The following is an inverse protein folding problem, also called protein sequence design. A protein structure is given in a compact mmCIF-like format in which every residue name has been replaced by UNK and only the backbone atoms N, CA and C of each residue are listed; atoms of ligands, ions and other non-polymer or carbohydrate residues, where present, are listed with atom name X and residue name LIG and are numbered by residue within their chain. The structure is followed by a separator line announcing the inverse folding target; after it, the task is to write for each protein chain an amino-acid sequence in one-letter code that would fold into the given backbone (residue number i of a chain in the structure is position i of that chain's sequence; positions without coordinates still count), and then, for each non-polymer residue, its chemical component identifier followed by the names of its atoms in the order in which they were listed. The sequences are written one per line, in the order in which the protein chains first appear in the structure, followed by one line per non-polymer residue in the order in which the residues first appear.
data_IF_318082028284
#
_entry.id   IF_318082028284
#
_cell.length_a   1.000
_cell.length_b   1.000
_cell.length_c   1.000
_cell.angle_alpha   90.00
_cell.angle_beta   90.00
_cell.angle_gamma   90.00
#
_symmetry.space_group_name_H-M   'P 1'
#
loop_
_entity.id
_entity.type
_entity.pdbx_description
1 polymer ?
2 non-polymer ?
3 non-polymer ?
4 water ?
#
# COMPACT_ATOMS: atom_id res chain seq x y z
N UNK A 25 1.54 24.37 5.24
CA UNK A 25 1.30 23.65 6.53
C UNK A 25 -0.22 23.52 6.84
N UNK A 26 -1.02 24.50 6.42
CA UNK A 26 -2.47 24.42 6.58
C UNK A 26 -3.09 23.47 5.55
N UNK A 27 -4.22 22.87 5.89
CA UNK A 27 -4.90 21.93 5.02
C UNK A 27 -6.21 22.56 4.58
N UNK A 28 -6.90 21.97 3.60
CA UNK A 28 -8.17 22.51 3.11
C UNK A 28 -9.31 21.76 3.73
N UNK A 29 -10.38 22.46 4.09
CA UNK A 29 -11.54 21.74 4.57
C UNK A 29 -12.15 20.92 3.44
N UNK A 30 -12.80 19.81 3.80
CA UNK A 30 -13.49 18.96 2.82
C UNK A 30 -14.62 18.23 3.54
N UNK A 31 -15.72 17.95 2.84
CA UNK A 31 -16.80 17.14 3.41
C UNK A 31 -16.66 15.65 3.10
N UNK A 32 -17.41 14.84 3.85
CA UNK A 32 -17.44 13.38 3.75
C UNK A 32 -17.59 12.90 2.29
N UNK A 33 -18.63 13.41 1.63
CA UNK A 33 -18.95 12.95 0.27
C UNK A 33 -17.80 13.25 -0.71
N UNK A 34 -17.26 14.47 -0.65
CA UNK A 34 -16.17 14.84 -1.57
C UNK A 34 -14.88 14.07 -1.24
N UNK A 35 -14.63 13.84 0.04
CA UNK A 35 -13.39 13.16 0.45
C UNK A 35 -13.39 11.70 -0.03
N UNK A 36 -14.52 11.02 0.19
CA UNK A 36 -14.71 9.64 -0.27
C UNK A 36 -14.57 9.53 -1.78
N UNK A 37 -15.14 10.47 -2.52
CA UNK A 37 -14.98 10.49 -3.97
C UNK A 37 -13.50 10.53 -4.35
N UNK A 38 -12.72 11.41 -3.72
CA UNK A 38 -11.28 11.48 -4.03
C UNK A 38 -10.52 10.25 -3.54
N UNK A 39 -10.94 9.71 -2.40
CA UNK A 39 -10.28 8.53 -1.88
C UNK A 39 -10.46 7.39 -2.89
N UNK A 40 -11.68 7.24 -3.39
CA UNK A 40 -11.96 6.17 -4.34
C UNK A 40 -11.28 6.36 -5.68
N UNK A 41 -11.06 7.62 -6.09
CA UNK A 41 -10.25 7.89 -7.28
C UNK A 41 -8.83 7.40 -7.06
N UNK A 42 -8.27 7.62 -5.85
CA UNK A 42 -6.92 7.13 -5.56
C UNK A 42 -6.81 5.61 -5.62
N UNK A 43 -7.81 4.92 -5.09
CA UNK A 43 -7.86 3.44 -5.10
C UNK A 43 -7.88 2.92 -6.55
N UNK A 44 -8.76 3.48 -7.36
CA UNK A 44 -8.82 3.10 -8.79
C UNK A 44 -7.47 3.35 -9.49
N UNK A 45 -6.80 4.46 -9.22
CA UNK A 45 -5.45 4.77 -9.76
C UNK A 45 -4.45 3.69 -9.38
N UNK A 46 -4.46 3.35 -8.09
CA UNK A 46 -3.52 2.35 -7.59
C UNK A 46 -3.78 1.02 -8.28
N UNK A 47 -5.05 0.70 -8.45
CA UNK A 47 -5.41 -0.56 -9.09
C UNK A 47 -4.85 -0.62 -10.52
N UNK A 48 -5.04 0.45 -11.28
CA UNK A 48 -4.41 0.62 -12.59
C UNK A 48 -2.91 0.45 -12.59
N UNK A 49 -2.23 1.23 -11.77
CA UNK A 49 -0.77 1.18 -11.75
C UNK A 49 -0.26 -0.22 -11.38
N UNK A 50 -0.95 -0.93 -10.48
CA UNK A 50 -0.39 -2.15 -9.94
C UNK A 50 -0.15 -3.21 -11.01
N UNK A 51 -0.95 -3.19 -12.08
CA UNK A 51 -0.77 -4.08 -13.22
C UNK A 51 0.66 -4.00 -13.78
N UNK A 52 1.28 -2.83 -13.70
CA UNK A 52 2.65 -2.68 -14.17
C UNK A 52 3.74 -2.78 -13.12
N UNK A 53 3.41 -3.06 -11.87
CA UNK A 53 4.44 -3.04 -10.83
C UNK A 53 5.08 -4.41 -10.72
N UNK A 54 6.39 -4.43 -10.62
CA UNK A 54 7.12 -5.67 -10.47
C UNK A 54 8.37 -5.36 -9.68
N UNK A 55 8.64 -6.16 -8.65
CA UNK A 55 9.92 -6.07 -7.93
C UNK A 55 10.95 -6.81 -8.76
N UNK A 56 12.02 -6.12 -9.14
CA UNK A 56 13.05 -6.74 -9.98
C UNK A 56 14.39 -6.89 -9.24
N UNK A 57 14.49 -6.31 -8.04
CA UNK A 57 15.71 -6.39 -7.23
C UNK A 57 15.40 -6.29 -5.74
N UNK A 58 16.27 -6.87 -4.92
CA UNK A 58 16.17 -6.73 -3.47
C UNK A 58 17.54 -6.85 -2.83
N UNK A 59 17.80 -6.04 -1.82
CA UNK A 59 18.98 -6.15 -0.96
C UNK A 59 18.54 -6.10 0.49
N UNK A 60 19.43 -6.51 1.39
CA UNK A 60 19.18 -6.39 2.81
C UNK A 60 20.22 -5.44 3.38
N UNK A 61 19.81 -4.21 3.65
CA UNK A 61 20.75 -3.13 3.98
C UNK A 61 21.20 -3.17 5.46
N UNK A 62 20.31 -3.48 6.40
CA UNK A 62 20.77 -3.80 7.77
C UNK A 62 19.73 -4.59 8.58
N UNK A 63 19.31 -5.74 8.05
CA UNK A 63 18.14 -6.46 8.57
C UNK A 63 16.83 -5.98 7.96
N UNK A 64 16.90 -4.98 7.09
CA UNK A 64 15.72 -4.44 6.44
C UNK A 64 15.83 -4.74 4.96
N UNK A 65 14.83 -5.42 4.41
CA UNK A 65 14.76 -5.64 2.97
C UNK A 65 14.39 -4.34 2.28
N UNK A 66 15.01 -4.13 1.13
CA UNK A 66 14.69 -3.01 0.26
C UNK A 66 14.45 -3.57 -1.13
N UNK A 67 13.21 -3.47 -1.61
CA UNK A 67 12.89 -3.94 -2.96
C UNK A 67 13.07 -2.81 -3.96
N UNK A 68 13.52 -3.15 -5.16
CA UNK A 68 13.68 -2.16 -6.24
C UNK A 68 12.96 -2.63 -7.49
N UNK A 69 12.67 -1.67 -8.34
CA UNK A 69 12.04 -1.93 -9.61
C UNK A 69 11.85 -0.60 -10.29
N UNK A 70 10.95 -0.59 -11.27
CA UNK A 70 10.59 0.60 -12.02
C UNK A 70 9.65 1.47 -11.16
N UNK A 71 10.13 2.66 -10.79
CA UNK A 71 9.33 3.62 -10.03
C UNK A 71 8.46 4.54 -10.89
N UNK A 72 8.49 4.35 -12.21
CA UNK A 72 7.77 5.24 -13.12
C UNK A 72 8.11 6.70 -12.88
N UNK A 73 9.39 7.00 -12.75
CA UNK A 73 9.84 8.36 -12.62
C UNK A 73 9.64 9.07 -13.95
N UNK A 74 9.50 10.39 -13.91
CA UNK A 74 9.39 11.17 -15.13
C UNK A 74 10.76 11.27 -15.86
N UNK A 75 10.81 11.95 -17.00
CA UNK A 75 12.04 11.97 -17.80
C UNK A 75 13.17 12.70 -17.06
N UNK A 76 12.85 13.53 -16.07
CA UNK A 76 13.87 14.22 -15.25
C UNK A 76 14.27 13.43 -14.00
N UNK A 77 13.69 12.24 -13.84
CA UNK A 77 13.99 11.35 -12.75
C UNK A 77 13.20 11.59 -11.47
N UNK A 78 12.11 12.35 -11.54
CA UNK A 78 11.36 12.70 -10.35
C UNK A 78 10.11 11.80 -10.26
N UNK A 79 9.70 11.45 -9.06
CA UNK A 79 8.46 10.71 -8.86
C UNK A 79 7.25 11.37 -9.52
N UNK A 80 6.35 10.52 -10.01
CA UNK A 80 5.11 10.93 -10.65
C UNK A 80 3.96 10.45 -9.77
N UNK A 81 2.73 10.90 -10.07
CA UNK A 81 1.51 10.37 -9.37
C UNK A 81 1.56 8.86 -9.39
N UNK A 82 1.89 8.30 -10.54
CA UNK A 82 2.05 6.84 -10.69
C UNK A 82 3.10 6.21 -9.75
N UNK A 83 4.20 6.89 -9.51
CA UNK A 83 5.25 6.38 -8.62
C UNK A 83 4.77 6.08 -7.17
N UNK A 84 3.75 6.78 -6.71
CA UNK A 84 3.34 6.71 -5.31
C UNK A 84 2.89 5.28 -4.99
N UNK A 85 2.18 4.67 -5.92
CA UNK A 85 1.77 3.29 -5.76
C UNK A 85 2.94 2.31 -5.65
N UNK A 86 4.03 2.56 -6.36
CA UNK A 86 5.22 1.73 -6.26
C UNK A 86 5.89 1.88 -4.91
N UNK A 87 6.08 3.12 -4.43
CA UNK A 87 6.66 3.30 -3.13
C UNK A 87 5.84 2.63 -2.01
N UNK A 88 4.54 2.80 -2.06
CA UNK A 88 3.62 2.14 -1.11
C UNK A 88 3.75 0.59 -1.16
N UNK A 89 3.61 0.02 -2.34
CA UNK A 89 3.76 -1.43 -2.47
C UNK A 89 5.13 -1.94 -2.06
N UNK A 90 6.21 -1.26 -2.44
CA UNK A 90 7.53 -1.73 -2.03
C UNK A 90 7.79 -1.61 -0.55
N UNK A 91 7.22 -0.58 0.07
CA UNK A 91 7.30 -0.45 1.53
C UNK A 91 6.54 -1.59 2.21
N UNK A 92 5.35 -1.90 1.69
CA UNK A 92 4.58 -3.00 2.24
C UNK A 92 5.35 -4.34 2.15
N UNK A 93 5.98 -4.59 1.01
CA UNK A 93 6.79 -5.81 0.84
C UNK A 93 7.95 -5.88 1.85
N UNK A 94 8.66 -4.78 2.01
CA UNK A 94 9.76 -4.68 2.98
C UNK A 94 9.22 -4.95 4.38
N UNK A 95 8.12 -4.30 4.72
CA UNK A 95 7.55 -4.43 6.05
C UNK A 95 7.15 -5.86 6.36
N UNK A 96 6.43 -6.50 5.45
CA UNK A 96 5.92 -7.82 5.71
C UNK A 96 7.01 -8.89 5.54
N UNK A 97 7.79 -8.83 4.47
CA UNK A 97 8.74 -9.92 4.19
C UNK A 97 9.97 -9.90 5.12
N UNK A 98 10.33 -8.72 5.63
CA UNK A 98 11.45 -8.58 6.54
C UNK A 98 11.16 -9.26 7.84
N UNK A 99 9.89 -9.45 8.18
CA UNK A 99 9.55 -10.11 9.44
C UNK A 99 9.69 -11.60 9.34
N UNK A 100 9.68 -12.15 8.13
CA UNK A 100 9.77 -13.59 8.05
C UNK A 100 11.01 -14.16 7.40
N UNK A 101 11.75 -13.33 6.66
CA UNK A 101 12.86 -13.80 5.87
C UNK A 101 14.10 -12.97 6.14
N UNK A 102 15.27 -13.61 6.05
CA UNK A 102 16.51 -12.87 5.85
C UNK A 102 17.17 -13.38 4.57
N UNK A 103 17.79 -12.46 3.83
CA UNK A 103 18.37 -12.73 2.52
C UNK A 103 19.73 -13.37 2.68
N UNK A 104 19.94 -14.53 2.04
CA UNK A 104 21.27 -15.18 2.00
C UNK A 104 21.83 -15.16 0.56
N UNK B 24 20.46 -17.93 16.61
CA UNK B 24 21.08 -16.65 16.17
C UNK B 24 20.06 -15.71 15.51
N UNK B 25 19.25 -16.25 14.59
CA UNK B 25 18.18 -15.47 13.92
C UNK B 25 16.79 -16.07 14.20
N UNK B 26 15.74 -15.38 13.74
CA UNK B 26 14.34 -15.82 13.93
C UNK B 26 13.49 -15.72 12.65
N UNK B 27 14.11 -15.25 11.58
CA UNK B 27 13.55 -15.33 10.26
C UNK B 27 14.05 -16.60 9.58
N UNK B 28 13.39 -16.96 8.50
CA UNK B 28 13.79 -18.03 7.61
C UNK B 28 14.80 -17.49 6.58
N UNK B 29 15.86 -18.25 6.28
CA UNK B 29 16.73 -17.78 5.19
C UNK B 29 16.04 -17.95 3.85
N UNK B 30 16.29 -17.05 2.91
CA UNK B 30 15.73 -17.14 1.56
C UNK B 30 16.73 -16.55 0.54
N UNK B 31 16.80 -17.09 -0.69
CA UNK B 31 17.61 -16.45 -1.75
C UNK B 31 16.83 -15.38 -2.54
N UNK B 32 17.58 -14.55 -3.27
CA UNK B 32 17.01 -13.39 -3.94
C UNK B 32 15.90 -13.82 -4.92
N UNK B 33 16.18 -14.84 -5.74
CA UNK B 33 15.21 -15.32 -6.74
C UNK B 33 13.87 -15.73 -6.14
N UNK B 34 13.92 -16.59 -5.12
CA UNK B 34 12.71 -17.02 -4.45
C UNK B 34 12.03 -15.85 -3.73
N UNK B 35 12.81 -14.98 -3.11
CA UNK B 35 12.23 -13.83 -2.41
C UNK B 35 11.46 -12.92 -3.38
N UNK B 36 12.08 -12.62 -4.52
CA UNK B 36 11.42 -11.81 -5.54
C UNK B 36 10.14 -12.49 -6.08
N UNK B 37 10.15 -13.81 -6.27
CA UNK B 37 8.94 -14.52 -6.70
C UNK B 37 7.80 -14.32 -5.71
N UNK B 38 8.13 -14.49 -4.43
CA UNK B 38 7.17 -14.29 -3.37
C UNK B 38 6.68 -12.83 -3.34
N UNK B 39 7.57 -11.85 -3.49
CA UNK B 39 7.13 -10.43 -3.46
C UNK B 39 6.19 -10.15 -4.63
N UNK B 40 6.54 -10.67 -5.80
CA UNK B 40 5.69 -10.45 -6.96
C UNK B 40 4.32 -11.10 -6.86
N UNK B 41 4.23 -12.25 -6.19
CA UNK B 41 2.93 -12.86 -5.90
C UNK B 41 2.11 -12.00 -4.96
N UNK B 42 2.75 -11.38 -3.97
CA UNK B 42 2.01 -10.46 -3.14
C UNK B 42 1.46 -9.30 -4.00
N UNK B 43 2.25 -8.78 -4.93
CA UNK B 43 1.82 -7.63 -5.73
C UNK B 43 0.61 -8.01 -6.58
N UNK B 44 0.69 -9.16 -7.25
CA UNK B 44 -0.42 -9.66 -8.07
C UNK B 44 -1.68 -9.88 -7.22
N UNK B 45 -1.51 -10.43 -6.01
CA UNK B 45 -2.63 -10.58 -5.07
C UNK B 45 -3.28 -9.26 -4.68
N UNK B 46 -2.46 -8.25 -4.37
CA UNK B 46 -3.00 -6.93 -4.05
C UNK B 46 -3.73 -6.34 -5.25
N UNK B 47 -3.15 -6.53 -6.43
CA UNK B 47 -3.78 -6.05 -7.64
C UNK B 47 -5.18 -6.65 -7.80
N UNK B 48 -5.30 -7.96 -7.63
CA UNK B 48 -6.59 -8.62 -7.73
C UNK B 48 -7.60 -8.09 -6.67
N UNK B 49 -7.17 -7.98 -5.43
CA UNK B 49 -8.08 -7.54 -4.36
C UNK B 49 -8.55 -6.10 -4.57
N UNK B 50 -7.68 -5.23 -5.07
CA UNK B 50 -8.01 -3.80 -5.20
C UNK B 50 -9.23 -3.56 -6.06
N UNK B 51 -9.47 -4.45 -7.03
CA UNK B 51 -10.68 -4.39 -7.83
C UNK B 51 -11.92 -4.31 -6.94
N UNK B 52 -11.87 -4.98 -5.79
CA UNK B 52 -12.99 -5.03 -4.85
C UNK B 52 -13.00 -3.99 -3.74
N UNK B 53 -12.03 -3.09 -3.70
CA UNK B 53 -11.90 -2.20 -2.53
C UNK B 53 -12.60 -0.89 -2.79
N UNK B 54 -13.34 -0.40 -1.80
CA UNK B 54 -14.01 0.89 -1.88
C UNK B 54 -14.07 1.46 -0.49
N UNK B 55 -13.71 2.72 -0.35
CA UNK B 55 -13.91 3.39 0.91
C UNK B 55 -15.37 3.82 0.91
N UNK B 56 -16.12 3.39 1.91
CA UNK B 56 -17.54 3.77 1.98
C UNK B 56 -17.84 4.62 3.21
N UNK B 57 -16.87 4.75 4.12
CA UNK B 57 -17.00 5.66 5.25
C UNK B 57 -15.70 6.38 5.57
N UNK B 58 -15.80 7.55 6.17
CA UNK B 58 -14.62 8.22 6.71
C UNK B 58 -15.00 9.04 7.93
N UNK B 59 -14.15 9.01 8.94
CA UNK B 59 -14.25 9.94 10.06
C UNK B 59 -12.87 10.52 10.33
N UNK B 60 -12.80 11.50 11.21
CA UNK B 60 -11.54 12.06 11.66
C UNK B 60 -11.40 11.92 13.17
N UNK B 61 -10.34 11.25 13.61
CA UNK B 61 -10.15 10.88 15.02
C UNK B 61 -8.76 11.34 15.46
N UNK B 62 -8.72 12.24 16.44
CA UNK B 62 -7.47 12.89 16.88
C UNK B 62 -6.66 13.42 15.71
N UNK B 63 -7.34 14.06 14.78
CA UNK B 63 -6.66 14.70 13.69
C UNK B 63 -6.31 13.78 12.53
N UNK B 64 -6.54 12.48 12.66
CA UNK B 64 -6.22 11.52 11.60
C UNK B 64 -7.48 11.02 10.91
N UNK B 65 -7.51 11.04 9.57
CA UNK B 65 -8.64 10.50 8.84
C UNK B 65 -8.62 8.97 9.00
N UNK B 66 -9.78 8.38 9.20
CA UNK B 66 -9.92 6.93 9.24
C UNK B 66 -10.99 6.52 8.23
N UNK B 67 -10.58 5.77 7.23
CA UNK B 67 -11.47 5.29 6.20
C UNK B 67 -11.94 3.91 6.61
N UNK B 68 -13.16 3.57 6.24
CA UNK B 68 -13.76 2.27 6.52
C UNK B 68 -14.46 1.78 5.26
N UNK B 69 -14.69 0.49 5.21
CA UNK B 69 -15.30 -0.17 4.08
C UNK B 69 -15.19 -1.68 4.32
N UNK B 70 -15.35 -2.47 3.26
CA UNK B 70 -15.30 -3.92 3.40
C UNK B 70 -13.86 -4.38 3.54
N UNK B 71 -13.51 -4.92 4.71
CA UNK B 71 -12.17 -5.48 4.95
C UNK B 71 -12.01 -6.94 4.58
N UNK B 72 -13.06 -7.55 4.05
CA UNK B 72 -13.03 -8.95 3.69
C UNK B 72 -12.62 -9.85 4.87
N UNK B 73 -13.23 -9.59 6.00
CA UNK B 73 -13.09 -10.45 7.18
C UNK B 73 -13.80 -11.79 6.97
N UNK B 74 -13.28 -12.83 7.63
CA UNK B 74 -13.87 -14.15 7.53
C UNK B 74 -15.17 -14.17 8.34
N UNK B 75 -15.82 -15.32 8.40
CA UNK B 75 -17.12 -15.43 9.01
C UNK B 75 -17.11 -15.16 10.51
N UNK B 76 -15.93 -15.28 11.14
CA UNK B 76 -15.74 -14.99 12.55
C UNK B 76 -15.31 -13.60 12.82
N UNK B 77 -15.24 -12.77 11.79
CA UNK B 77 -14.82 -11.39 11.94
C UNK B 77 -13.32 -11.11 11.95
N UNK B 78 -12.49 -12.08 11.56
CA UNK B 78 -11.06 -11.93 11.67
C UNK B 78 -10.47 -11.59 10.30
N UNK B 79 -9.37 -10.84 10.29
CA UNK B 79 -8.73 -10.51 9.02
C UNK B 79 -8.27 -11.77 8.31
N UNK B 80 -8.37 -11.72 6.99
CA UNK B 80 -7.91 -12.78 6.12
C UNK B 80 -6.72 -12.21 5.31
N UNK B 81 -6.11 -13.05 4.47
CA UNK B 81 -4.98 -12.61 3.60
C UNK B 81 -5.49 -11.49 2.74
N UNK B 82 -6.72 -11.63 2.26
CA UNK B 82 -7.33 -10.61 1.41
C UNK B 82 -7.48 -9.26 2.10
N UNK B 83 -7.70 -9.29 3.42
CA UNK B 83 -7.83 -8.08 4.22
C UNK B 83 -6.56 -7.18 4.19
N UNK B 84 -5.40 -7.78 3.98
CA UNK B 84 -4.15 -7.05 4.13
C UNK B 84 -4.12 -5.92 3.13
N UNK B 85 -4.58 -6.20 1.91
CA UNK B 85 -4.60 -5.20 0.88
C UNK B 85 -5.46 -3.98 1.27
N UNK B 86 -6.55 -4.23 1.99
CA UNK B 86 -7.47 -3.17 2.39
C UNK B 86 -6.82 -2.31 3.48
N UNK B 87 -6.20 -2.96 4.47
CA UNK B 87 -5.53 -2.23 5.53
C UNK B 87 -4.41 -1.36 4.94
N UNK B 88 -3.63 -1.92 4.03
CA UNK B 88 -2.58 -1.15 3.38
C UNK B 88 -3.14 0.07 2.62
N UNK B 89 -4.14 -0.15 1.79
CA UNK B 89 -4.73 0.92 0.99
C UNK B 89 -5.37 1.99 1.88
N UNK B 90 -6.10 1.59 2.92
CA UNK B 90 -6.74 2.58 3.77
C UNK B 90 -5.76 3.34 4.62
N UNK B 91 -4.66 2.71 5.02
CA UNK B 91 -3.60 3.46 5.70
C UNK B 91 -2.99 4.49 4.74
N UNK B 92 -2.72 4.07 3.51
CA UNK B 92 -2.17 4.99 2.50
C UNK B 92 -3.10 6.19 2.32
N UNK B 93 -4.39 5.94 2.20
CA UNK B 93 -5.35 7.04 2.07
C UNK B 93 -5.34 7.98 3.29
N UNK B 94 -5.30 7.42 4.48
CA UNK B 94 -5.29 8.22 5.72
C UNK B 94 -4.04 9.08 5.72
N UNK B 95 -2.92 8.47 5.37
CA UNK B 95 -1.64 9.17 5.43
C UNK B 95 -1.59 10.34 4.42
N UNK B 96 -1.96 10.06 3.18
CA UNK B 96 -1.90 11.11 2.16
C UNK B 96 -3.02 12.13 2.23
N UNK B 97 -4.25 11.73 2.50
CA UNK B 97 -5.31 12.72 2.50
C UNK B 97 -5.31 13.58 3.77
N UNK B 98 -4.88 13.02 4.90
CA UNK B 98 -4.81 13.81 6.14
C UNK B 98 -3.84 14.96 6.03
N UNK B 99 -2.81 14.81 5.21
CA UNK B 99 -1.87 15.89 4.98
C UNK B 99 -2.43 16.98 4.08
N UNK B 100 -3.45 16.69 3.28
CA UNK B 100 -4.05 17.67 2.36
C UNK B 100 -5.29 18.32 2.95
N UNK B 101 -6.08 17.55 3.68
CA UNK B 101 -7.41 17.97 4.08
C UNK B 101 -7.69 17.84 5.56
N UNK B 102 -8.70 18.56 6.00
CA UNK B 102 -9.38 18.20 7.24
C UNK B 102 -10.88 18.15 7.03
N UNK B 103 -11.51 17.22 7.74
CA UNK B 103 -12.91 16.92 7.56
C UNK B 103 -13.77 17.92 8.31
N UNK B 104 -14.78 18.47 7.62
CA UNK B 104 -15.67 19.50 8.18
C UNK B 104 -17.15 19.14 7.99
X LIG C 1 21.35 -18.26 7.85
X LIG D 1 -5.67 16.62 8.27
#
# INVERSE_FOLDING_TARGET
XGSSHHHHHHSSGRENLYFQGHXNKETQPIDRETLLKEANKIIREHEDTLAGIEATGVTQRNGVLVFTGDYFLDEQGLPTAKSTAVFNMFKHLAHVLSEKYHLVDGS
XGSSHHHHHHSSGRENLYFQGHXNKETQPIDRETLLKEANKIIREHEDTLAGIEATGVTQRNGVLVFTGDYFLDEQGLPTAKSTAVFNMFKHLAHVLSEKYHLVDGS
CL CL
NA NA
#
